data_IF_238454044955
#
_entry.id   IF_238454044955
#
_cell.length_a   1.000
_cell.length_b   1.000
_cell.length_c   1.000
_cell.angle_alpha   90.00
_cell.angle_beta   90.00
_cell.angle_gamma   90.00
#
_symmetry.space_group_name_H-M   'P 1'
#
loop_
_entity.id
_entity.type
_entity.pdbx_description
1 polymer ?
#
# COMPACT_ATOMS: atom_id res chain seq x y z
N UNK A 1 12.28 -6.13 -16.22
CA UNK A 1 10.77 -6.79 -15.63
C UNK A 1 12.17 -7.59 -14.20
N UNK A 2 11.75 -7.88 -13.36
CA UNK A 2 12.30 -9.14 -12.45
C UNK A 2 11.71 -9.92 -11.96
N UNK A 3 11.92 -11.35 -12.46
CA UNK A 3 11.23 -12.45 -12.67
C UNK A 3 10.43 -12.85 -10.98
N UNK A 4 11.43 -12.44 -10.18
CA UNK A 4 11.12 -12.72 -8.60
C UNK A 4 9.86 -11.81 -8.27
N UNK A 5 9.28 -10.98 -9.18
CA UNK A 5 8.32 -9.64 -8.82
C UNK A 5 6.95 -10.03 -9.87
N UNK A 6 7.34 -10.58 -10.57
CA UNK A 6 6.73 -11.07 -11.66
C UNK A 6 5.00 -11.57 -11.23
N UNK A 7 3.77 -10.86 -11.73
CA UNK A 7 2.44 -11.59 -11.17
C UNK A 7 1.49 -12.00 -12.35
N UNK A 8 2.15 -12.89 -13.42
CA UNK A 8 1.73 -13.51 -14.64
C UNK A 8 0.31 -13.44 -14.82
N UNK A 9 -0.37 -13.09 -15.59
CA UNK A 9 -1.90 -13.41 -16.07
C UNK A 9 -2.53 -13.86 -14.62
N UNK A 10 -2.50 -13.73 -13.34
CA UNK A 10 -3.24 -13.58 -12.24
C UNK A 10 -4.40 -12.65 -12.22
N UNK A 11 -5.82 -13.23 -11.71
CA UNK A 11 -6.58 -12.52 -11.18
C UNK A 11 -6.63 -11.44 -10.29
N UNK A 12 -6.22 -11.57 -9.49
CA UNK A 12 -5.55 -10.06 -8.42
C UNK A 12 -4.17 -10.41 -8.52
N UNK A 13 -3.86 -9.27 -8.38
CA UNK A 13 -2.74 -8.39 -8.26
C UNK A 13 -2.28 -7.56 -7.30
N UNK A 14 -0.96 -7.03 -6.50
CA UNK A 14 -0.81 -5.98 -5.98
C UNK A 14 0.70 -4.97 -6.60
N UNK A 15 -0.63 -3.95 -7.17
CA UNK A 15 0.34 -2.66 -7.85
C UNK A 15 -0.03 -1.63 -7.06
N UNK A 16 1.51 -0.87 -7.03
CA UNK A 16 1.32 0.49 -5.83
C UNK A 16 0.78 0.66 -4.23
N UNK A 17 0.49 -0.42 -4.18
CA UNK A 17 0.20 -0.80 -2.36
C UNK A 17 -1.65 -0.72 -2.25
N UNK A 18 -2.04 -1.17 -3.58
CA UNK A 18 -3.56 -1.87 -3.96
C UNK A 18 -3.59 -3.06 -4.17
N UNK A 19 -4.35 -3.77 -4.25
CA UNK A 19 -5.18 -5.08 -4.15
C UNK A 19 -5.52 -5.14 -5.23
N UNK A 20 -5.95 -4.97 -6.84
CA UNK A 20 -6.44 -4.76 -7.76
C UNK A 20 -7.02 -6.23 -8.29
N UNK A 21 -8.35 -5.88 -8.44
CA UNK A 21 -9.44 -7.17 -9.15
C UNK A 21 -10.01 -6.47 -10.47
N UNK A 22 -10.67 -7.87 -11.18
CA UNK A 22 -11.81 -6.96 -12.13
C UNK A 22 -12.65 -6.21 -11.62
N UNK A 23 -12.55 -5.10 -11.80
CA UNK A 23 -13.37 -3.90 -11.40
C UNK A 23 -13.96 -3.56 -10.31
N UNK A 24 -12.74 -3.75 -9.08
CA UNK A 24 -12.34 -3.18 -7.87
C UNK A 24 -10.87 -3.29 -7.74
N UNK A 25 -10.72 -2.22 -6.49
CA UNK A 25 -9.58 -1.66 -5.79
C UNK A 25 -9.49 -1.28 -4.70
N UNK A 26 -8.59 -2.51 -3.80
CA UNK A 26 -8.34 -2.11 -2.28
C UNK A 26 -7.35 -2.06 -1.55
N UNK A 27 -7.33 -1.34 -0.69
CA UNK A 27 -5.78 -1.02 -0.07
C UNK A 27 -5.12 -2.51 -0.06
N UNK A 28 -3.80 -2.48 -0.24
CA UNK A 28 -3.34 -3.73 0.44
C UNK A 28 -3.21 -3.68 1.61
N UNK A 29 -3.53 -5.11 2.20
CA UNK A 29 -2.99 -5.52 4.01
C UNK A 29 -1.72 -5.04 4.34
N UNK A 30 -0.54 -4.65 3.48
CA UNK A 30 0.80 -4.25 4.18
C UNK A 30 0.47 -2.86 4.04
N UNK A 31 -0.05 -2.11 3.38
CA UNK A 31 -0.24 -0.51 3.42
C UNK A 31 -0.79 -0.20 4.56
N UNK A 32 -1.91 -0.42 4.93
CA UNK A 32 -2.87 -1.05 5.87
C UNK A 32 -1.82 -1.03 7.58
N UNK A 33 -1.35 -2.25 7.17
CA UNK A 33 -0.27 -2.26 8.66
C UNK A 33 0.48 -1.32 8.84
N UNK A 34 1.32 -0.94 7.57
CA UNK A 34 2.13 0.29 7.85
C UNK A 34 1.48 1.43 8.26
N UNK A 35 0.79 1.70 8.02
CA UNK A 35 -0.03 2.95 8.69
C UNK A 35 -0.48 2.84 9.79
N UNK A 36 -0.99 1.73 10.75
CA UNK A 36 -1.26 1.25 12.01
C UNK A 36 -0.17 1.39 12.53
N UNK A 37 0.94 0.72 12.20
CA UNK A 37 2.25 0.75 12.60
C UNK A 37 3.41 1.68 12.84
N UNK A 38 2.38 3.02 12.34
CA UNK A 38 3.36 4.72 12.58
C UNK A 38 3.21 4.65 13.60
N UNK A 39 4.13 5.32 14.83
CA UNK A 39 3.98 6.14 15.58
C UNK A 39 3.48 7.29 15.86
N UNK A 40 2.86 7.81 16.89
CA UNK A 40 2.07 8.78 17.01
C UNK A 40 3.25 10.18 16.56
N UNK A 41 2.39 11.27 15.94
CA UNK A 41 3.64 12.49 15.40
C UNK A 41 3.45 13.09 16.45
N UNK A 42 4.84 13.67 16.46
CA UNK A 42 5.39 14.46 17.84
C UNK A 42 5.66 16.03 17.48
N UNK A 43 5.82 16.53 16.19
CA UNK A 43 6.12 17.60 15.39
C UNK A 43 5.14 18.01 14.24
N UNK A 44 5.23 19.36 14.38
CA UNK A 44 4.48 19.48 13.13
C UNK A 44 4.47 19.06 11.67
N UNK A 45 6.01 18.83 11.38
CA UNK A 45 6.16 17.67 10.49
C UNK A 45 6.12 16.96 9.65
N UNK A 46 5.41 15.83 11.81
CA UNK A 46 5.11 14.43 11.06
C UNK A 46 3.99 14.53 10.98
N UNK A 47 2.65 15.50 11.59
CA UNK A 47 1.67 15.73 11.41
C UNK A 47 1.24 16.13 9.89
N UNK A 48 2.01 16.83 9.00
CA UNK A 48 2.23 17.04 8.20
C UNK A 48 2.14 15.86 6.18
N UNK A 49 3.41 15.15 7.36
CA UNK A 49 3.92 13.74 6.67
C UNK A 49 3.13 12.90 6.29
N UNK A 50 1.61 12.82 7.34
CA UNK A 50 0.95 11.87 8.13
C UNK A 50 -0.71 12.03 7.45
N UNK A 51 -0.79 13.54 7.07
CA UNK A 51 -2.06 13.97 6.61
C UNK A 51 -1.87 14.17 4.97
N UNK A 52 -0.93 14.87 4.96
CA UNK A 52 -0.31 15.27 3.34
C UNK A 52 0.41 14.42 2.21
#
# INVERSE_FOLDING_TARGET
>A
VSPKKLQYCQKEVKYLGHLIEKGSRRISKERITAVIQMNSPTTKRDVRMFLE
#
